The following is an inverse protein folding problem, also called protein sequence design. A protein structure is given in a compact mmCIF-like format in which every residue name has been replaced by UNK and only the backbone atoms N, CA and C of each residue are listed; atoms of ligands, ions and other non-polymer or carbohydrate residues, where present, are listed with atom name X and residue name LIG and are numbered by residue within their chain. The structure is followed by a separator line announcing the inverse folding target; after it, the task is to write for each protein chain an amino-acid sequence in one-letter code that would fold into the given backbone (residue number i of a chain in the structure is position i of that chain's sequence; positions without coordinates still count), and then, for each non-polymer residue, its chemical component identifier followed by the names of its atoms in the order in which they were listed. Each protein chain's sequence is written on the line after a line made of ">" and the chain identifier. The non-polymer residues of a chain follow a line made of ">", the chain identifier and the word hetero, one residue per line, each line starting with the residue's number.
data_IF_122027221845
#
_entry.id   IF_122027221845
#
_cell.length_a   1.000
_cell.length_b   1.000
_cell.length_c   1.000
_cell.angle_alpha   90.00
_cell.angle_beta   90.00
_cell.angle_gamma   90.00
#
_symmetry.space_group_name_H-M   'P 1'
#
loop_
_entity.id
_entity.type
_entity.pdbx_description
1 polymer ?
#
# COMPACT_ATOMS: atom_id res chain seq x y z
N UNK A 1 -21.45 11.36 25.14
CA UNK A 1 -20.39 10.91 24.87
C UNK A 1 -20.67 10.35 23.53
N UNK A 2 -19.28 10.63 22.74
CA UNK A 2 -19.01 10.11 21.25
C UNK A 2 -18.01 9.01 21.17
N UNK A 3 -18.79 7.63 20.49
CA UNK A 3 -17.90 6.66 20.14
C UNK A 3 -16.55 7.31 18.69
N UNK A 4 -15.84 6.22 19.17
CA UNK A 4 -14.64 6.28 18.42
C UNK A 4 -14.29 4.90 18.19
N UNK A 5 -13.47 4.05 16.81
CA UNK A 5 -13.08 3.18 16.75
C UNK A 5 -11.63 3.47 16.84
N UNK A 6 -10.68 2.79 17.28
CA UNK A 6 -9.50 2.87 17.37
C UNK A 6 -8.36 1.61 16.92
N UNK A 7 -7.11 1.46 16.68
CA UNK A 7 -7.01 -0.01 16.19
C UNK A 7 -6.56 -0.79 17.69
N UNK A 8 -6.56 -1.57 17.91
CA UNK A 8 -6.47 -1.80 19.56
C UNK A 8 -5.27 -1.44 20.76
N UNK A 9 -4.01 -1.41 19.82
CA UNK A 9 -2.56 -1.49 20.28
C UNK A 9 -2.55 0.04 20.52
N UNK A 10 -3.13 0.94 20.27
CA UNK A 10 -3.22 2.68 20.04
C UNK A 10 -3.72 2.81 21.52
N UNK A 11 -3.15 3.89 21.80
CA UNK A 11 -3.48 4.65 23.21
C UNK A 11 -3.79 5.85 23.25
N UNK A 12 -4.72 6.44 23.71
CA UNK A 12 -5.00 8.28 23.22
C UNK A 12 -4.24 8.25 24.76
N UNK A 13 -3.69 9.23 24.47
CA UNK A 13 -2.98 10.63 25.43
C UNK A 13 -3.85 11.46 26.21
N UNK A 14 -4.47 11.78 24.94
CA UNK A 14 -4.87 13.24 25.33
C UNK A 14 -6.04 13.76 23.87
N UNK A 15 -7.27 13.89 24.05
CA UNK A 15 -8.15 15.03 23.54
C UNK A 15 -8.11 15.84 23.29
N UNK A 16 -8.19 16.82 23.08
CA UNK A 16 -8.74 18.44 23.11
C UNK A 16 -9.70 19.04 21.49
N UNK A 17 -10.15 20.38 22.18
CA UNK A 17 -10.65 21.12 21.10
C UNK A 17 -9.93 21.86 19.90
N UNK A 18 -10.79 22.38 19.28
CA UNK A 18 -9.66 23.56 18.29
C UNK A 18 -8.99 24.40 18.78
N UNK A 19 -9.25 24.82 19.94
CA UNK A 19 -8.61 25.73 21.16
C UNK A 19 -7.73 25.37 21.95
N UNK A 20 -7.43 24.03 22.22
CA UNK A 20 -6.41 22.94 22.86
C UNK A 20 -7.27 22.87 23.83
N UNK A 21 -8.62 23.21 24.62
CA UNK A 21 -9.21 23.17 25.46
C UNK A 21 -8.89 21.42 25.77
N UNK A 22 -8.69 20.59 26.56
CA UNK A 22 -8.51 19.37 26.67
C UNK A 22 -10.25 18.95 27.51
N UNK A 23 -10.62 17.43 26.57
CA UNK A 23 -11.50 16.73 26.90
C UNK A 23 -11.72 15.39 27.47
N UNK A 24 -12.24 15.24 28.49
CA UNK A 24 -11.98 13.85 29.07
C UNK A 24 -12.72 12.81 28.20
N UNK A 25 -12.15 11.84 28.39
CA UNK A 25 -12.22 10.16 27.54
C UNK A 25 -12.20 8.81 28.20
N UNK A 26 -13.08 8.02 27.43
CA UNK A 26 -13.26 6.68 28.04
C UNK A 26 -12.55 6.40 27.14
N UNK A 27 -11.18 5.50 27.47
CA UNK A 27 -10.48 4.18 26.70
C UNK A 27 -10.72 3.14 27.34
N UNK A 28 -10.94 1.94 27.08
CA UNK A 28 -10.73 0.42 27.93
C UNK A 28 -9.32 -0.26 27.76
N UNK A 29 -9.30 -0.88 29.07
CA UNK A 29 -7.59 -1.00 28.64
C UNK A 29 -7.30 -2.29 27.96
N UNK A 30 -6.14 -2.65 27.27
CA UNK A 30 -5.79 -3.74 26.34
C UNK A 30 -6.55 -5.04 26.62
N UNK A 31 -6.57 -5.45 27.77
CA UNK A 31 -7.11 -6.48 28.03
C UNK A 31 -8.87 -6.49 28.10
N UNK A 32 -9.34 -5.50 27.51
CA UNK A 32 -11.00 -5.92 27.23
C UNK A 32 -11.18 -5.39 25.49
N UNK A 33 -12.33 -4.75 25.20
CA UNK A 33 -12.99 -4.52 24.34
C UNK A 33 -12.45 -3.51 23.68
N UNK A 34 -11.58 -2.36 24.33
CA UNK A 34 -10.58 -1.30 24.12
C UNK A 34 -11.58 -0.23 23.33
N UNK A 35 -13.09 -0.29 23.79
CA UNK A 35 -13.84 1.13 23.16
C UNK A 35 -13.30 2.58 23.50
N UNK A 36 -13.01 2.91 22.73
CA UNK A 36 -13.17 4.67 22.71
C UNK A 36 -14.48 5.70 22.69
N UNK A 37 -14.61 6.48 23.69
CA UNK A 37 -15.33 7.51 23.41
C UNK A 37 -14.79 8.80 24.15
N UNK A 38 -15.37 9.99 23.84
CA UNK A 38 -15.03 11.51 24.28
C UNK A 38 -16.26 11.74 25.28
N UNK A 39 -16.02 12.35 25.83
CA UNK A 39 -16.94 13.01 26.67
C UNK A 39 -17.06 14.44 26.48
N UNK A 40 -17.71 14.83 25.37
CA UNK A 40 -17.89 16.72 24.96
C UNK A 40 -18.75 17.03 26.25
N UNK A 41 -17.81 18.06 26.81
CA UNK A 41 -18.17 19.25 27.71
C UNK A 41 -19.73 19.40 27.49
N UNK A 42 -20.29 19.79 26.24
CA UNK A 42 -21.65 20.34 25.61
C UNK A 42 -21.95 20.27 24.72
N UNK A 43 -23.20 19.49 24.15
CA UNK A 43 -23.70 19.25 22.94
C UNK A 43 -23.49 20.24 22.23
N UNK A 44 -23.24 19.26 20.99
CA UNK A 44 -22.52 19.71 19.26
C UNK A 44 -24.25 20.55 19.24
N UNK A 45 -23.84 21.97 18.50
CA UNK A 45 -25.01 22.54 18.00
C UNK A 45 -25.25 21.36 16.48
N UNK A 46 -26.33 21.33 16.41
CA UNK A 46 -26.79 20.16 15.56
C UNK A 46 -26.41 21.15 13.95
N UNK A 47 -26.03 20.82 12.93
CA UNK A 47 -25.40 20.49 11.79
C UNK A 47 -24.45 21.84 11.83
N UNK A 48 -23.61 22.30 13.03
CA UNK A 48 -22.46 22.53 13.00
C UNK A 48 -21.37 22.08 13.22
N UNK A 49 -20.03 22.22 12.38
CA UNK A 49 -19.29 21.41 12.68
C UNK A 49 -18.11 21.52 13.97
N UNK A 50 -17.00 21.03 14.43
CA UNK A 50 -16.83 21.36 15.88
C UNK A 50 -14.90 20.18 15.14
N UNK A 51 -14.37 20.46 15.88
CA UNK A 51 -12.96 19.90 15.88
C UNK A 51 -12.75 19.12 17.12
N UNK A 52 -11.87 17.71 17.10
CA UNK A 52 -11.36 17.15 17.91
C UNK A 52 -9.87 16.72 17.62
N UNK A 53 -8.90 17.06 18.38
CA UNK A 53 -7.52 17.02 18.33
C UNK A 53 -6.77 15.91 19.45
N UNK A 54 -6.53 14.81 18.68
CA UNK A 54 -6.44 13.25 19.44
C UNK A 54 -4.31 13.25 19.53
N UNK A 55 -4.43 13.21 20.22
CA UNK A 55 -2.82 12.42 20.41
C UNK A 55 -2.81 11.29 21.01
N UNK A 56 -2.11 10.12 20.09
CA UNK A 56 -1.90 8.65 20.29
C UNK A 56 -0.81 8.15 20.10
N UNK A 57 -0.29 7.05 21.18
CA UNK A 57 0.56 6.41 20.37
C UNK A 57 0.32 4.81 20.68
N UNK A 58 1.34 4.27 19.89
CA UNK A 58 1.00 2.43 19.74
C UNK A 58 1.94 1.87 18.68
N UNK A 59 1.98 0.65 18.53
CA UNK A 59 2.47 -0.15 17.57
C UNK A 59 1.53 -1.05 17.44
N UNK A 60 2.30 -2.02 16.41
CA UNK A 60 1.34 -3.26 15.46
C UNK A 60 0.54 -3.22 14.50
N UNK A 61 0.72 -1.09 13.97
CA UNK A 61 -0.57 -1.10 12.86
C UNK A 61 0.55 -1.32 11.57
N UNK A 62 2.01 -1.35 11.97
CA UNK A 62 2.93 -1.93 10.73
C UNK A 62 3.49 -3.29 10.64
N UNK A 63 2.56 -3.99 9.67
CA UNK A 63 3.52 -5.65 9.66
C UNK A 63 4.56 -5.22 8.57
N UNK A 64 5.92 -5.84 8.39
CA UNK A 64 7.00 -5.92 8.29
C UNK A 64 6.99 -7.26 6.90
N UNK A 65 6.79 -6.81 5.61
CA UNK A 65 6.49 -8.24 4.58
C UNK A 65 8.24 -8.12 4.00
N UNK A 66 8.65 -7.87 4.42
CA UNK A 66 10.31 -8.90 4.39
C UNK A 66 11.00 -7.64 3.91
N UNK A 67 12.27 -7.79 3.40
CA UNK A 67 13.58 -6.56 3.77
C UNK A 67 13.17 -5.07 3.17
N UNK A 68 12.96 -4.43 3.88
CA UNK A 68 12.52 -3.12 3.46
C UNK A 68 11.19 -2.80 2.79
N UNK A 69 10.17 -3.79 3.15
CA UNK A 69 8.88 -3.54 2.77
C UNK A 69 8.14 -3.70 4.28
N UNK A 70 7.49 -2.76 4.30
CA UNK A 70 6.07 -2.34 5.43
C UNK A 70 4.71 -1.65 4.48
N UNK A 71 4.08 -2.67 5.31
CA UNK A 71 2.41 -2.57 5.34
C UNK A 71 1.67 -1.96 6.20
N UNK A 72 0.72 -1.02 5.87
CA UNK A 72 -0.48 -0.75 6.99
C UNK A 72 -1.11 -2.18 7.14
N UNK A 73 -0.95 -2.55 8.58
CA UNK A 73 -1.58 -3.91 9.12
C UNK A 73 -3.04 -4.17 8.42
N UNK A 74 -3.37 -4.82 7.82
CA UNK A 74 -4.62 -5.47 7.45
C UNK A 74 -6.42 -5.24 8.74
N UNK A 75 -5.45 -5.58 9.88
CA UNK A 75 -6.71 -5.28 10.80
C UNK A 75 -6.71 -3.97 10.97
N UNK A 76 -5.60 -3.22 10.93
CA UNK A 76 -5.85 -1.44 11.22
C UNK A 76 -6.05 -1.11 10.63
N UNK A 77 -6.48 -1.41 9.31
CA UNK A 77 -6.67 -0.15 7.76
C UNK A 77 -8.11 0.93 8.08
N UNK A 78 -8.95 0.99 9.02
CA UNK A 78 -10.13 1.73 9.32
C UNK A 78 -9.91 2.19 10.38
N UNK A 79 -8.90 2.29 11.26
CA UNK A 79 -8.42 2.04 12.61
C UNK A 79 -7.09 2.73 13.47
N UNK A 80 -6.26 2.53 12.48
CA UNK A 80 -5.03 3.32 12.59
C UNK A 80 -4.82 4.66 13.06
N UNK A 81 -6.32 5.89 12.88
CA UNK A 81 -6.55 6.98 13.05
C UNK A 81 -7.96 6.64 14.00
N UNK A 82 -8.12 7.98 15.08
CA UNK A 82 -9.49 7.79 15.50
C UNK A 82 -10.65 7.78 14.44
N UNK A 83 -11.31 6.67 14.40
CA UNK A 83 -12.58 7.30 13.39
C UNK A 83 -14.24 6.76 13.99
N UNK A 84 -14.87 6.96 12.75
CA UNK A 84 -16.14 7.31 14.01
C UNK A 84 -16.79 5.64 14.22
N UNK A 85 -16.97 6.03 15.32
CA UNK A 85 -17.96 4.49 15.95
C UNK A 85 -18.64 4.16 15.39
N UNK A 86 -19.38 2.84 15.56
CA UNK A 86 -20.76 2.38 15.53
C UNK A 86 -20.92 2.47 13.77
N UNK A 87 -19.59 2.30 12.96
CA UNK A 87 -20.09 2.70 11.39
C UNK A 87 -19.58 1.43 10.84
N UNK A 88 -19.89 1.07 10.05
CA UNK A 88 -19.38 -0.22 8.89
C UNK A 88 -18.60 0.17 8.12
N UNK A 89 -17.71 -0.38 8.37
CA UNK A 89 -16.44 -0.76 7.74
C UNK A 89 -16.70 0.29 5.76
N UNK A 90 -16.01 1.37 5.66
CA UNK A 90 -16.20 1.90 4.69
C UNK A 90 -17.88 2.54 3.76
N UNK A 91 -18.54 2.20 5.11
CA UNK A 91 -19.51 3.42 5.02
C UNK A 91 -19.51 5.27 5.21
N UNK A 92 -18.36 4.80 5.87
CA UNK A 92 -18.18 6.40 6.48
C UNK A 92 -17.08 6.98 5.26
N UNK A 93 -16.85 8.17 5.25
CA UNK A 93 -15.86 8.92 4.33
C UNK A 93 -15.37 10.05 4.54
N UNK A 94 -14.21 10.32 4.41
CA UNK A 94 -13.90 11.80 4.56
C UNK A 94 -12.94 11.59 3.66
N UNK A 95 -12.33 13.67 3.35
CA UNK A 95 -11.43 14.14 2.95
C UNK A 95 -10.30 14.15 3.92
N UNK A 96 -8.41 13.78 3.29
CA UNK A 96 -7.21 13.47 4.11
C UNK A 96 -6.54 14.38 3.54
N UNK A 97 -5.71 14.54 5.15
CA UNK A 97 -4.32 15.64 4.48
C UNK A 97 -3.56 14.79 5.68
N UNK A 98 -2.44 14.53 5.62
CA UNK A 98 -1.55 13.40 6.03
C UNK A 98 0.00 13.80 6.35
N UNK A 99 0.54 13.79 7.57
CA UNK A 99 1.79 14.09 7.47
C UNK A 99 2.51 12.88 7.94
N UNK A 100 3.51 12.18 6.77
CA UNK A 100 3.92 10.60 7.51
C UNK A 100 5.40 11.03 7.71
N UNK A 101 6.13 10.89 9.09
CA UNK A 101 7.64 10.88 9.26
C UNK A 101 8.27 9.66 9.38
N UNK A 102 9.51 9.38 8.62
CA UNK A 102 9.99 7.95 8.38
C UNK A 102 11.09 8.20 8.07
N UNK A 103 11.81 6.78 8.23
CA UNK A 103 13.50 7.04 7.64
C UNK A 103 13.61 7.27 6.31
N UNK A 104 14.60 8.50 6.15
CA UNK A 104 14.79 8.79 4.63
C UNK A 104 15.22 7.96 3.41
N UNK A 105 15.47 6.76 3.89
CA UNK A 105 15.83 5.84 3.09
C UNK A 105 14.81 5.15 2.30
N UNK A 106 13.32 5.29 2.68
CA UNK A 106 12.35 4.46 2.46
C UNK A 106 11.53 5.24 1.76
N UNK A 107 10.32 4.97 0.89
CA UNK A 107 9.50 5.73 0.16
C UNK A 107 8.19 4.93 0.67
N UNK A 108 7.48 6.65 1.12
CA UNK A 108 6.07 6.58 1.00
C UNK A 108 5.12 6.79 0.48
N UNK A 109 3.85 5.92 0.66
CA UNK A 109 3.21 5.73 -0.45
C UNK A 109 1.42 6.26 0.45
N UNK A 110 1.02 7.15 0.36
CA UNK A 110 0.32 7.07 0.69
C UNK A 110 -1.39 6.93 0.43
N UNK A 111 -2.54 7.76 0.50
CA UNK A 111 -3.71 7.90 0.31
C UNK A 111 -3.58 9.27 -0.57
N UNK A 112 -4.10 9.44 -1.59
CA UNK A 112 -4.22 10.57 -2.49
C UNK A 112 -2.64 10.97 -3.39
N UNK A 113 -2.77 12.02 -2.92
CA UNK A 113 -1.49 12.47 -4.17
C UNK A 113 -0.38 13.32 -2.94
N UNK A 114 1.31 13.47 -3.34
CA UNK A 114 2.03 13.11 -2.50
C UNK A 114 2.07 14.88 -2.94
N UNK A 115 2.14 16.08 -2.08
CA UNK A 115 1.62 17.35 -1.86
C UNK A 115 3.42 18.08 -1.60
N UNK A 116 4.00 17.45 -0.78
CA UNK A 116 5.36 17.69 -0.38
C UNK A 116 5.77 16.60 0.36
N UNK A 117 7.40 17.51 -0.09
CA UNK A 117 8.55 15.94 0.41
C UNK A 117 10.30 16.66 1.14
N UNK A 118 10.02 16.31 2.32
CA UNK A 118 11.62 17.57 2.91
C UNK A 118 12.04 16.43 3.71
N UNK A 119 13.58 16.24 3.47
CA UNK A 119 14.19 15.59 4.45
C UNK A 119 14.71 16.70 5.97
N UNK A 120 14.56 15.49 6.75
CA UNK A 120 14.71 16.34 8.46
C UNK A 120 16.02 15.10 8.97
N UNK A 121 17.14 15.53 8.70
CA UNK A 121 18.48 14.80 9.34
C UNK A 121 18.30 13.56 8.79
N UNK A 122 17.89 12.56 9.63
CA UNK A 122 17.53 10.58 9.07
C UNK A 122 16.38 10.56 8.62
N UNK A 123 15.50 11.37 8.56
CA UNK A 123 13.99 11.31 8.22
C UNK A 123 13.28 12.15 7.17
N UNK A 124 12.10 11.73 6.22
CA UNK A 124 11.45 12.76 5.83
C UNK A 124 10.28 12.86 6.45
N UNK A 125 9.49 14.04 6.03
CA UNK A 125 8.25 14.43 6.42
C UNK A 125 7.77 14.17 4.81
N UNK A 126 6.21 13.81 4.93
CA UNK A 126 6.21 13.85 3.29
C UNK A 126 4.42 14.42 3.81
N UNK A 127 3.97 14.81 2.71
CA UNK A 127 2.22 15.25 2.55
C UNK A 127 1.71 14.97 1.96
N UNK A 128 0.75 14.14 2.14
CA UNK A 128 -0.20 13.00 1.23
C UNK A 128 -1.26 14.09 1.33
N UNK A 129 -1.81 14.40 0.22
CA UNK A 129 -3.63 15.16 0.36
C UNK A 129 -4.36 14.20 -0.88
N UNK A 130 -5.93 13.66 -0.25
CA UNK A 130 -7.12 13.71 -0.94
C UNK A 130 -7.49 15.11 -1.83
N UNK A 131 -6.82 15.78 -1.38
CA UNK A 131 -7.15 17.66 -2.64
C UNK A 131 -9.28 17.60 -2.17
N UNK A 132 -9.62 17.23 -1.06
CA UNK A 132 -11.10 17.46 -0.93
C UNK A 132 -11.80 16.27 -1.30
N UNK A 133 -11.34 15.65 -1.69
CA UNK A 133 -12.14 14.01 -2.28
C UNK A 133 -12.28 13.35 -1.10
N UNK A 134 -13.06 13.03 -1.34
CA UNK A 134 -13.45 11.83 0.31
C UNK A 134 -13.41 10.15 0.01
N UNK A 135 -12.66 9.87 0.56
CA UNK A 135 -12.25 8.20 0.63
C UNK A 135 -12.80 7.96 2.09
N UNK A 136 -13.15 6.27 1.21
CA UNK A 136 -13.78 5.61 2.61
C UNK A 136 -12.73 4.91 3.74
N UNK A 137 -11.40 4.94 3.27
CA UNK A 137 -9.94 4.71 4.32
C UNK A 137 -8.97 5.62 3.79
N UNK A 138 -8.25 5.84 4.98
CA UNK A 138 -6.74 6.27 4.71
C UNK A 138 -5.69 4.98 4.93
N UNK A 139 -5.33 4.40 3.43
CA UNK A 139 -3.86 3.66 3.74
C UNK A 139 -3.04 3.80 3.46
N UNK A 140 -1.92 3.43 3.79
CA UNK A 140 -0.66 3.88 3.33
C UNK A 140 0.39 2.45 3.47
N UNK A 141 1.33 2.10 2.39
CA UNK A 141 2.60 1.38 2.87
C UNK A 141 4.01 2.61 2.16
N UNK A 142 5.06 1.72 2.66
CA UNK A 142 6.29 2.09 2.84
C UNK A 142 6.94 1.58 2.97
N UNK A 143 8.70 1.47 2.00
CA UNK A 143 9.47 0.70 2.08
C UNK A 143 10.52 0.92 0.81
N UNK A 144 11.28 0.43 0.62
CA UNK A 144 12.58 0.52 -0.55
C UNK A 144 11.90 -0.30 -1.59
N UNK A 145 11.21 0.49 -2.45
CA UNK A 145 10.19 0.44 -3.69
C UNK A 145 11.30 0.80 -4.69
N UNK A 146 11.54 0.10 -5.95
CA UNK A 146 11.54 1.02 -7.65
C UNK A 146 10.29 0.98 -8.14
N UNK A 147 10.08 2.50 -8.43
CA UNK A 147 8.40 2.88 -9.03
C UNK A 147 8.81 3.12 -10.48
N UNK A 148 7.82 2.70 -11.13
CA UNK A 148 7.67 2.97 -12.70
C UNK A 148 6.44 3.48 -12.71
N UNK A 149 6.05 4.25 -13.36
CA UNK A 149 5.01 5.04 -13.71
C UNK A 149 4.76 5.73 -15.51
N UNK A 150 3.17 5.15 -15.68
CA UNK A 150 2.74 5.86 -16.88
C UNK A 150 1.95 6.36 -17.07
N UNK A 151 1.66 7.77 -17.55
CA UNK A 151 0.82 8.43 -17.79
C UNK A 151 -0.57 8.47 -19.36
N UNK A 152 -1.11 7.84 -18.97
CA UNK A 152 -2.46 7.32 -20.34
C UNK A 152 -2.96 8.30 -20.37
N UNK A 153 -3.05 8.54 -22.03
CA UNK A 153 -3.10 10.10 -22.27
C UNK A 153 -4.38 10.05 -22.87
N UNK A 154 -5.07 8.80 -22.84
CA UNK A 154 -6.62 8.10 -23.17
C UNK A 154 -7.75 8.69 -22.19
N UNK A 155 -7.14 8.26 -20.84
CA UNK A 155 -7.88 8.09 -20.08
C UNK A 155 -7.65 9.39 -18.77
N UNK A 156 -6.55 10.28 -19.48
CA UNK A 156 -5.50 10.93 -17.71
C UNK A 156 -5.36 10.35 -16.67
N UNK A 157 -5.21 9.16 -16.26
CA UNK A 157 -4.51 8.57 -15.41
C UNK A 157 -3.23 8.61 -15.25
N UNK A 158 -2.70 8.76 -13.66
CA UNK A 158 -0.88 8.46 -13.75
C UNK A 158 -1.57 6.91 -12.98
N UNK A 159 -0.62 6.37 -13.65
CA UNK A 159 -0.27 4.91 -13.11
C UNK A 159 0.78 4.46 -12.74
N UNK A 160 1.22 4.29 -11.53
CA UNK A 160 2.18 4.27 -10.85
C UNK A 160 2.31 2.18 -10.11
N UNK A 161 3.55 1.78 -10.52
CA UNK A 161 3.80 0.01 -9.82
C UNK A 161 4.91 0.09 -9.17
N UNK A 162 5.13 0.03 -7.95
CA UNK A 162 5.90 -0.08 -7.13
C UNK A 162 6.60 -1.49 -6.55
N UNK A 163 7.54 -1.72 -7.34
CA UNK A 163 7.93 -3.28 -6.83
C UNK A 163 9.53 -3.28 -5.99
N UNK A 164 9.58 -4.42 -5.30
CA UNK A 164 10.57 -4.33 -4.48
C UNK A 164 11.86 -4.15 -4.73
N UNK A 165 12.75 -4.00 -4.08
CA UNK A 165 14.25 -3.69 -4.62
C UNK A 165 15.02 -5.17 -4.88
N UNK A 166 14.52 -5.91 -3.83
CA UNK A 166 14.67 -7.28 -3.76
C UNK A 166 14.24 -8.31 -5.00
N UNK A 167 14.36 -9.22 -5.16
CA UNK A 167 13.47 -10.26 -5.91
C UNK A 167 12.88 -10.91 -4.38
N UNK A 168 11.93 -11.52 -4.04
CA UNK A 168 11.50 -11.94 -3.10
C UNK A 168 12.04 -13.50 -3.00
N UNK A 169 12.21 -14.11 -1.73
CA UNK A 169 12.69 -15.37 -1.32
C UNK A 169 11.71 -16.15 -2.10
N UNK A 170 10.21 -16.41 -2.39
CA UNK A 170 9.62 -17.76 -3.26
C UNK A 170 10.10 -17.34 -4.24
N UNK A 171 10.31 -15.84 -5.05
CA UNK A 171 10.43 -16.53 -6.35
C UNK A 171 12.37 -16.67 -6.29
N UNK A 172 12.99 -16.52 -6.18
CA UNK A 172 14.28 -17.21 -5.77
C UNK A 172 13.81 -18.61 -5.76
N UNK A 173 13.31 -19.38 -4.50
CA UNK A 173 13.52 -20.47 -4.41
C UNK A 173 12.47 -21.31 -5.89
N UNK A 174 11.31 -20.59 -6.46
CA UNK A 174 10.98 -21.19 -7.90
C UNK A 174 11.68 -20.69 -8.92
N UNK A 175 12.78 -19.70 -9.30
CA UNK A 175 13.54 -19.48 -9.97
C UNK A 175 14.61 -21.03 -10.17
N UNK A 176 15.38 -21.31 -9.25
CA UNK A 176 16.38 -21.98 -8.33
C UNK A 176 15.63 -23.31 -8.75
N UNK A 177 14.69 -23.79 -8.39
CA UNK A 177 13.80 -24.82 -8.99
C UNK A 177 14.04 -25.36 -10.15
N UNK A 178 13.36 -24.23 -10.87
CA UNK A 178 13.83 -24.25 -12.52
C UNK A 178 15.20 -24.50 -12.94
N UNK A 179 15.90 -23.72 -12.63
CA UNK A 179 17.28 -23.72 -13.05
C UNK A 179 17.70 -25.20 -12.93
N UNK A 180 17.74 -25.83 -12.26
CA UNK A 180 17.82 -26.58 -11.23
C UNK A 180 17.39 -28.48 -12.23
N UNK A 181 16.03 -28.14 -12.60
CA UNK A 181 14.90 -28.76 -13.68
C UNK A 181 15.90 -29.03 -14.67
N UNK A 182 16.25 -27.95 -15.37
CA UNK A 182 16.37 -27.42 -16.44
C UNK A 182 18.14 -28.13 -16.99
N UNK A 183 18.91 -27.76 -15.55
CA UNK A 183 20.15 -28.45 -15.63
C UNK A 183 20.55 -30.15 -15.58
N UNK A 184 19.39 -30.45 -14.93
CA UNK A 184 19.07 -32.12 -15.07
C UNK A 184 18.90 -32.60 -16.62
N UNK A 185 18.13 -31.70 -17.03
CA UNK A 185 17.55 -31.87 -18.60
C UNK A 185 18.84 -32.10 -19.41
N UNK A 186 19.56 -31.11 -19.12
CA UNK A 186 20.52 -31.26 -20.33
C UNK A 186 21.80 -32.24 -19.88
N UNK A 187 21.87 -32.51 -18.47
CA UNK A 187 22.74 -33.20 -18.00
C UNK A 187 22.27 -34.64 -18.60
N UNK A 188 20.80 -35.02 -18.73
CA UNK A 188 20.34 -35.91 -19.22
C UNK A 188 20.31 -36.12 -20.72
N UNK A 189 20.65 -35.77 -21.72
CA UNK A 189 20.61 -35.30 -22.85
C UNK A 189 21.89 -36.20 -23.28
N UNK A 190 21.40 -37.14 -23.53
CA UNK A 190 22.43 -38.39 -24.49
C UNK A 190 22.25 -37.81 -25.82
N UNK A 191 23.56 -37.32 -26.70
CA UNK A 191 23.49 -36.97 -27.85
C UNK A 191 23.04 -38.17 -28.83
N UNK A 192 22.35 -38.15 -29.24
CA UNK A 192 21.59 -38.71 -30.25
C UNK A 192 21.82 -38.95 -31.48
N UNK A 193 22.37 -39.71 -32.49
CA UNK A 193 22.77 -39.80 -33.29
C UNK A 193 22.13 -38.59 -34.66
N UNK A 194 20.66 -38.57 -34.26
CA UNK A 194 19.99 -37.60 -34.91
C UNK A 194 20.79 -35.79 -34.70
N UNK A 195 20.99 -35.22 -33.58
CA UNK A 195 21.38 -34.23 -33.21
C UNK A 195 22.84 -33.77 -33.71
N UNK A 196 23.61 -34.96 -34.34
CA UNK A 196 24.59 -34.45 -34.88
C UNK A 196 24.57 -34.22 -36.44
N UNK A 197 23.33 -34.61 -37.02
CA UNK A 197 22.83 -34.09 -38.39
C UNK A 197 22.24 -33.25 -38.75
N UNK A 198 21.71 -32.41 -37.74
CA UNK A 198 21.05 -31.04 -38.07
C UNK A 198 20.72 -30.44 -36.80
N UNK A 199 22.10 -29.46 -36.16
CA UNK A 199 22.28 -28.91 -35.44
C UNK A 199 21.42 -27.67 -35.24
N UNK A 200 20.26 -27.25 -36.00
CA UNK A 200 19.77 -26.20 -36.60
C UNK A 200 18.28 -26.56 -35.75
N UNK A 201 18.25 -27.84 -35.78
CA UNK A 201 17.21 -28.60 -35.44
C UNK A 201 16.47 -28.80 -34.01
N UNK A 202 18.38 -28.81 -33.38
CA UNK A 202 18.11 -29.15 -31.84
C UNK A 202 17.92 -28.15 -30.90
N UNK A 203 17.90 -26.74 -31.45
CA UNK A 203 17.71 -24.89 -30.97
C UNK A 203 16.19 -24.95 -31.08
N UNK A 204 15.43 -25.69 -32.18
CA UNK A 204 14.10 -25.38 -32.22
C UNK A 204 13.19 -25.89 -31.05
N UNK A 205 13.35 -27.47 -30.06
CA UNK A 205 13.40 -27.69 -29.31
C UNK A 205 13.38 -27.08 -27.48
N UNK A 206 14.10 -25.93 -27.73
CA UNK A 206 14.78 -25.24 -26.54
C UNK A 206 13.71 -24.42 -26.50
N UNK A 207 12.16 -24.15 -26.12
CA UNK A 207 11.36 -23.45 -25.84
C UNK A 207 11.67 -23.49 -24.66
N UNK A 208 12.89 -22.54 -23.94
CA UNK A 208 13.37 -22.82 -22.95
C UNK A 208 12.23 -21.45 -22.18
N UNK A 209 11.83 -22.16 -21.13
CA UNK A 209 11.24 -21.06 -20.46
C UNK A 209 12.06 -19.94 -20.27
N UNK A 210 11.64 -18.51 -20.70
CA UNK A 210 13.13 -17.70 -20.32
C UNK A 210 12.77 -17.45 -18.83
N UNK A 211 12.83 -18.09 -17.34
CA UNK A 211 12.00 -17.42 -16.19
C UNK A 211 13.58 -16.75 -16.02
N UNK A 212 14.47 -17.20 -16.31
CA UNK A 212 15.87 -16.29 -15.94
C UNK A 212 15.48 -14.68 -15.99
N UNK A 213 14.19 -14.75 -17.05
CA UNK A 213 13.80 -13.01 -17.19
C UNK A 213 12.67 -12.76 -16.14
N UNK A 214 12.19 -13.59 -15.23
CA UNK A 214 10.62 -12.67 -14.98
C UNK A 214 12.05 -12.35 -13.37
N UNK A 215 12.12 -11.13 -13.77
CA UNK A 215 12.33 -10.04 -12.09
C UNK A 215 11.27 -9.19 -12.03
N UNK A 216 11.31 -8.70 -11.01
CA UNK A 216 10.64 -7.56 -10.52
C UNK A 216 10.24 -6.58 -11.42
N UNK A 217 11.55 -6.10 -11.96
CA UNK A 217 11.54 -5.15 -12.88
C UNK A 217 10.16 -5.41 -14.15
N UNK A 218 10.37 -6.77 -15.03
CA UNK A 218 10.17 -7.22 -16.33
C UNK A 218 8.24 -7.28 -15.76
N UNK A 219 8.09 -7.88 -14.43
CA UNK A 219 6.57 -8.01 -13.73
C UNK A 219 5.81 -6.92 -13.75
N UNK A 220 6.78 -5.41 -13.34
CA UNK A 220 6.49 -4.20 -13.02
C UNK A 220 5.89 -3.51 -14.88
N UNK A 221 5.96 -4.02 -15.76
CA UNK A 221 5.65 -3.20 -16.82
C UNK A 221 4.55 -4.13 -17.59
N UNK A 222 4.26 -5.26 -17.18
CA UNK A 222 3.48 -6.21 -17.46
C UNK A 222 1.94 -5.60 -16.65
N UNK A 223 2.06 -5.48 -15.46
CA UNK A 223 1.35 -4.80 -14.14
C UNK A 223 0.46 -3.40 -15.26
N UNK A 224 1.64 -2.24 -15.30
CA UNK A 224 1.16 -1.21 -15.62
C UNK A 224 0.52 -1.51 -16.96
N UNK A 225 0.28 -2.68 -17.99
CA UNK A 225 0.00 -2.57 -19.47
C UNK A 225 -1.43 -3.35 -18.97
N UNK A 226 -1.38 -4.16 -17.54
CA UNK A 226 -2.79 -4.59 -17.87
C UNK A 226 -3.91 -3.28 -17.20
N UNK A 227 -3.02 -2.55 -16.06
CA UNK A 227 -4.06 -1.75 -15.30
C UNK A 227 -4.19 -0.70 -16.30
N UNK A 228 -3.38 -0.52 -17.39
CA UNK A 228 -3.94 1.13 -18.45
C UNK A 228 -5.18 0.45 -19.31
N UNK A 229 -4.98 -0.76 -19.59
CA UNK A 229 -6.44 -1.53 -20.18
C UNK A 229 -7.32 -1.68 -19.61
N UNK A 230 -7.21 -2.08 -18.17
CA UNK A 230 -7.84 -2.31 -17.20
C UNK A 230 -8.68 -0.86 -17.11
N UNK A 231 -8.14 0.22 -16.99
CA UNK A 231 -8.24 1.76 -16.42
C UNK A 231 -9.44 1.95 -17.86
N UNK A 232 -8.92 2.11 -18.86
CA UNK A 232 -9.46 2.14 -20.40
C UNK A 232 -10.98 1.68 -19.80
N UNK A 233 -11.12 0.01 -19.62
CA UNK A 233 -12.19 -0.15 -19.96
C UNK A 233 -13.53 0.34 -18.43
N UNK A 234 -12.54 0.36 -17.28
CA UNK A 234 -13.78 0.79 -16.36
C UNK A 234 -13.94 2.44 -16.67
N UNK A 235 -13.25 3.10 -17.34
CA UNK A 235 -13.34 4.34 -17.26
C UNK A 235 -14.65 4.61 -18.30
N UNK A 236 -15.01 3.64 -19.65
CA UNK A 236 -15.42 3.85 -20.46
C UNK A 236 -17.20 3.54 -20.20
N UNK A 237 -16.97 2.11 -19.15
CA UNK A 237 -18.14 1.76 -18.47
C UNK A 237 -19.06 2.54 -17.22
N UNK A 238 -18.16 2.85 -16.92
CA UNK A 238 -18.36 3.43 -15.28
C UNK A 238 -18.10 4.67 -15.07
N UNK A 239 -17.35 5.47 -16.03
CA UNK A 239 -16.86 6.68 -16.04
C UNK A 239 -15.56 6.89 -15.17
N UNK A 240 -15.27 8.11 -15.13
CA UNK A 240 -13.75 8.58 -14.59
C UNK A 240 -13.84 8.56 -13.03
N UNK A 241 -12.96 8.25 -12.23
CA UNK A 241 -12.70 7.87 -10.74
C UNK A 241 -12.81 9.49 -10.59
N UNK A 242 -12.87 9.74 -9.24
CA UNK A 242 -12.51 11.12 -8.89
C UNK A 242 -10.96 11.32 -8.50
N UNK A 243 -9.81 10.75 -8.73
CA UNK A 243 -8.67 10.48 -8.19
C UNK A 243 -7.84 9.84 -10.12
N UNK A 244 -6.73 11.01 -9.98
CA UNK A 244 -6.47 10.42 -11.41
C UNK A 244 -4.97 9.73 -11.20
N UNK A 245 -4.50 9.68 -9.96
CA UNK A 245 -3.24 8.74 -9.25
C UNK A 245 -3.97 7.26 -8.99
N UNK A 246 -3.30 6.57 -9.64
CA UNK A 246 -3.53 4.77 -9.46
C UNK A 246 -1.99 4.12 -9.06
N UNK A 247 -1.51 3.71 -7.59
CA UNK A 247 -0.67 3.21 -7.62
C UNK A 247 -0.75 1.93 -6.75
N UNK A 248 -0.24 1.08 -7.23
CA UNK A 248 -0.03 -0.55 -7.08
C UNK A 248 1.26 -1.09 -6.30
N UNK A 249 1.53 -0.96 -4.52
CA UNK A 249 2.53 -1.31 -4.14
C UNK A 249 2.10 -2.86 -4.35
N UNK A 250 3.83 -3.74 -4.42
CA UNK A 250 4.35 -5.13 -4.01
C UNK A 250 4.01 -5.67 -2.92
N UNK A 251 3.18 -6.77 -2.62
CA UNK A 251 2.75 -7.10 -1.28
C UNK A 251 3.19 -8.43 -1.77
N UNK A 252 4.43 -9.27 -1.09
CA UNK A 252 4.75 -10.98 -1.71
C UNK A 252 3.71 -11.25 -0.54
#
# INVERSE_FOLDING_TARGET
>A
MLPFELYPTLQVKRVSTEDGKEIDLIQEPKSADRDLAVILPTAPESGKPFVLNFEYEGNEIVESMGVGNFILNPGARASWYPANGNTQFGLDSAAFDINFRFPKQLMMIGVGELVDEVIEGDQKIAKWSTKGVEMKVAGFNYGDFKRKTIKDDVTGYELEVLVNTEVPEEIKSLQNRVLEYESRRQSNRTTSASDILDPQRSSARTSGLTIGAFSTSSMSDYVLVEAQNSTRIYDAYFGRLPHRRIAMTQQP
#
